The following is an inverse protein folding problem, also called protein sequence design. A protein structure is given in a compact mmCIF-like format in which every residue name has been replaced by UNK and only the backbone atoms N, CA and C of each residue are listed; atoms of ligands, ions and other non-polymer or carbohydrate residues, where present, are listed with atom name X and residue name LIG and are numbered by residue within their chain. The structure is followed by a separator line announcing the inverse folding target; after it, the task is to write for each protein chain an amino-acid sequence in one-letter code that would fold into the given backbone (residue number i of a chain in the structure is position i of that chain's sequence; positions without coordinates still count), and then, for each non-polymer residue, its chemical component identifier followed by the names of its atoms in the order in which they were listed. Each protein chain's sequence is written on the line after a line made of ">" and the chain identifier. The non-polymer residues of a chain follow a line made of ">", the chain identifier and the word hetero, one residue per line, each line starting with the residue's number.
data_IF_502893621456
#
_entry.id   IF_502893621456
#
_cell.length_a   1.000
_cell.length_b   1.000
_cell.length_c   1.000
_cell.angle_alpha   90.00
_cell.angle_beta   90.00
_cell.angle_gamma   90.00
#
_symmetry.space_group_name_H-M   'P 1'
#
loop_
_entity.id
_entity.type
_entity.pdbx_description
1 polymer ?
#
# COMPACT_ATOMS: atom_id res chain seq x y z
N UNK A 1 -10.11 -3.12 -14.02
CA UNK A 1 -9.23 -2.77 -15.23
C UNK A 1 -8.46 -3.26 -16.19
N UNK A 2 -8.31 -3.48 -17.46
CA UNK A 2 -7.44 -4.34 -18.02
C UNK A 2 -6.94 -2.83 -18.78
N UNK A 3 -5.72 -2.35 -18.76
CA UNK A 3 -4.99 -1.83 -19.61
C UNK A 3 -3.99 -2.83 -20.82
N UNK A 4 -4.19 -2.67 -21.75
CA UNK A 4 -3.85 -3.21 -23.10
C UNK A 4 -2.90 -2.23 -23.74
N UNK A 5 -1.26 -2.29 -23.57
CA UNK A 5 -0.81 -1.73 -24.67
C UNK A 5 -0.09 -2.47 -25.31
N UNK A 6 -0.42 -1.99 -26.66
CA UNK A 6 0.57 -2.11 -27.59
C UNK A 6 2.09 -2.18 -27.82
N UNK A 7 2.56 -2.67 -27.66
CA UNK A 7 3.98 -2.67 -27.67
C UNK A 7 4.58 -3.23 -29.52
N UNK A 8 5.68 -2.61 -30.06
CA UNK A 8 6.07 -3.42 -30.85
C UNK A 8 5.96 -4.73 -31.69
N UNK A 9 5.44 -5.37 -30.67
CA UNK A 9 5.42 -7.21 -31.15
C UNK A 9 4.40 -7.73 -30.25
N UNK A 10 3.61 -7.08 -30.14
CA UNK A 10 2.14 -7.50 -30.07
C UNK A 10 1.70 -6.97 -28.63
N UNK A 11 0.43 -7.68 -27.81
CA UNK A 11 -0.60 -7.14 -26.80
C UNK A 11 0.55 -7.37 -25.55
N UNK A 12 1.03 -6.71 -24.39
CA UNK A 12 1.20 -6.77 -23.60
C UNK A 12 -0.08 -6.59 -22.30
N UNK A 13 -0.99 -7.70 -22.30
CA UNK A 13 -1.55 -7.67 -20.87
C UNK A 13 -1.32 -7.35 -19.66
N UNK A 14 -1.64 -6.31 -19.19
CA UNK A 14 -1.19 -6.22 -17.55
C UNK A 14 -2.39 -5.86 -17.10
N UNK A 15 -2.47 -6.83 -16.32
CA UNK A 15 -3.97 -6.53 -15.41
C UNK A 15 -3.59 -6.11 -14.23
N UNK A 16 -4.53 -4.79 -14.41
CA UNK A 16 -4.81 -4.18 -12.66
C UNK A 16 -5.90 -4.46 -12.06
N UNK A 17 -5.65 -5.03 -10.94
CA UNK A 17 -6.65 -5.11 -10.14
C UNK A 17 -6.92 -4.18 -9.08
N UNK A 18 -8.29 -3.55 -8.90
CA UNK A 18 -8.79 -2.62 -8.14
C UNK A 18 -9.62 -2.92 -6.79
N UNK A 19 -9.56 -2.24 -5.89
CA UNK A 19 -9.87 -2.74 -4.27
C UNK A 19 -10.52 -1.77 -3.34
N UNK A 20 -11.45 -1.72 -3.28
CA UNK A 20 -12.05 -0.50 -2.24
C UNK A 20 -12.00 -1.26 -1.07
N UNK A 21 -11.50 -0.55 0.00
CA UNK A 21 -10.99 -1.01 1.53
C UNK A 21 -12.00 0.14 2.82
N UNK A 22 -12.52 -0.52 3.34
CA UNK A 22 -12.85 0.26 4.36
C UNK A 22 -12.14 0.06 5.90
N UNK A 23 -11.46 1.40 6.68
CA UNK A 23 -11.21 1.37 7.70
C UNK A 23 -11.89 1.59 8.82
N UNK A 24 -11.92 1.14 10.31
CA UNK A 24 -12.61 2.14 11.70
C UNK A 24 -11.81 2.85 11.95
N UNK A 25 -11.92 3.98 12.78
CA UNK A 25 -10.65 5.18 13.59
C UNK A 25 -9.96 4.29 14.35
N UNK A 26 -8.89 4.88 14.51
CA UNK A 26 -7.53 3.94 15.71
C UNK A 26 -6.50 2.74 14.66
N UNK A 27 -7.08 2.06 13.72
CA UNK A 27 -6.92 1.35 13.15
C UNK A 27 -5.65 1.46 12.21
N UNK A 28 -4.78 0.45 12.42
CA UNK A 28 -3.46 0.52 11.36
C UNK A 28 -3.98 -0.96 10.07
N UNK A 29 -4.03 -0.98 8.91
CA UNK A 29 -3.56 -1.95 8.37
C UNK A 29 -2.37 -1.91 7.22
N UNK A 30 -1.97 -2.84 6.72
CA UNK A 30 -0.86 -3.53 6.35
C UNK A 30 0.30 -3.72 7.02
N UNK A 31 1.37 -3.07 7.06
CA UNK A 31 2.49 -3.52 8.23
C UNK A 31 2.90 -4.87 7.48
N UNK A 32 3.59 -4.87 5.72
CA UNK A 32 4.20 -5.36 5.45
C UNK A 32 4.61 -4.72 4.15
N UNK A 33 5.55 -5.65 3.33
CA UNK A 33 6.67 -5.28 1.92
C UNK A 33 6.10 -6.44 0.73
N UNK A 34 5.91 -6.00 0.05
CA UNK A 34 6.18 -7.35 -1.63
C UNK A 34 7.59 -7.07 -2.29
N UNK A 35 7.90 -8.53 -2.58
CA UNK A 35 8.68 -8.66 -3.64
C UNK A 35 8.69 -8.24 -4.06
N UNK A 36 7.64 -8.47 -5.45
CA UNK A 36 7.42 -8.35 -6.84
C UNK A 36 5.90 -7.36 -7.16
N UNK A 37 5.27 -7.59 -6.54
CA UNK A 37 4.20 -6.70 -6.73
C UNK A 37 4.43 -5.08 -6.60
N UNK A 38 3.56 -4.14 -7.24
CA UNK A 38 3.14 -3.02 -6.71
C UNK A 38 2.02 -2.74 -6.40
N UNK A 39 2.01 -1.54 -5.49
CA UNK A 39 0.24 -1.58 -4.80
C UNK A 39 0.63 0.74 -4.87
N UNK A 40 -0.96 1.14 -5.41
CA UNK A 40 -1.18 2.57 -5.28
C UNK A 40 -2.60 2.56 -4.50
N UNK A 41 -2.25 3.77 -3.76
CA UNK A 41 -3.00 3.69 -3.08
C UNK A 41 -3.80 5.23 -3.24
N UNK A 42 -5.29 5.54 -3.02
CA UNK A 42 -5.75 7.17 -3.07
C UNK A 42 -6.76 7.07 -1.56
N UNK A 43 -7.02 7.58 -1.04
CA UNK A 43 -8.00 7.61 -0.28
C UNK A 43 -9.13 8.87 -0.48
N UNK A 44 -10.46 8.16 -0.13
CA UNK A 44 -11.45 8.72 -1.44
C UNK A 44 -12.83 9.35 0.47
N UNK A 45 -12.26 8.72 1.35
CA UNK A 45 -13.33 9.20 2.02
C UNK A 45 -12.30 9.14 3.61
N UNK A 46 -12.49 10.47 4.35
CA UNK A 46 -11.77 10.29 5.59
C UNK A 46 -10.11 10.78 5.87
N UNK A 47 -9.46 10.48 7.00
CA UNK A 47 -8.41 11.02 6.73
C UNK A 47 -7.30 9.65 7.60
N UNK A 48 -6.10 9.56 6.93
CA UNK A 48 -5.19 8.82 7.23
C UNK A 48 -3.42 9.35 7.05
N UNK A 49 -2.86 8.34 7.82
CA UNK A 49 -1.77 9.03 7.31
C UNK A 49 -0.87 7.47 6.87
N UNK A 50 -0.23 7.57 6.27
CA UNK A 50 0.35 6.56 5.54
C UNK A 50 1.67 6.34 5.65
N UNK A 51 2.46 5.35 5.83
CA UNK A 51 3.90 5.32 6.60
C UNK A 51 4.26 4.36 5.43
N UNK A 52 5.88 4.77 5.23
CA UNK A 52 6.79 3.99 4.23
C UNK A 52 7.83 3.68 4.89
N UNK A 53 8.66 2.52 4.74
CA UNK A 53 10.32 2.31 5.26
C UNK A 53 10.71 1.46 4.02
N UNK A 54 11.60 1.71 3.47
CA UNK A 54 12.71 0.88 2.32
C UNK A 54 13.06 0.00 3.49
N UNK A 55 13.22 -1.59 3.51
CA UNK A 55 13.86 -2.19 3.57
C UNK A 55 15.56 -2.15 3.63
N UNK A 56 16.07 -2.30 4.94
CA UNK A 56 17.26 -2.02 5.12
C UNK A 56 18.08 -0.83 5.62
N UNK A 57 16.71 0.34 5.59
CA UNK A 57 16.96 1.60 5.92
C UNK A 57 15.97 1.96 7.15
N UNK A 58 16.05 3.02 7.64
CA UNK A 58 15.75 3.32 9.22
C UNK A 58 15.25 4.39 9.01
N UNK A 59 15.09 5.16 7.87
CA UNK A 59 14.41 6.61 7.50
C UNK A 59 12.74 5.85 7.55
N UNK A 60 11.72 6.53 7.94
CA UNK A 60 10.31 6.36 7.58
C UNK A 60 9.77 7.79 6.86
N UNK A 61 9.06 7.55 6.13
CA UNK A 61 8.49 8.71 5.65
C UNK A 61 6.87 8.50 5.95
N UNK A 62 6.37 9.96 5.90
CA UNK A 62 5.05 10.06 6.45
C UNK A 62 4.24 10.53 5.26
N UNK A 63 3.29 10.40 5.14
CA UNK A 63 2.28 11.19 4.24
C UNK A 63 1.02 11.22 4.93
N UNK A 64 0.75 12.45 5.34
CA UNK A 64 -0.92 12.56 5.56
C UNK A 64 -1.59 12.65 4.79
N UNK A 65 -3.26 12.43 4.19
CA UNK A 65 -3.56 12.00 3.04
C UNK A 65 -5.30 11.97 3.72
N UNK A 66 -6.28 12.76 2.75
CA UNK A 66 -7.31 12.93 3.04
C UNK A 66 -8.46 12.63 1.46
N UNK A 67 -9.68 12.37 2.08
CA UNK A 67 -10.39 12.34 0.48
C UNK A 67 -10.90 13.93 0.27
N UNK A 68 -10.83 14.67 1.04
CA UNK A 68 -10.54 15.98 0.03
C UNK A 68 -9.43 16.74 -0.20
N UNK A 69 -7.87 16.14 -0.53
CA UNK A 69 -7.04 16.62 -0.90
C UNK A 69 -6.15 14.73 -1.74
N UNK A 70 -7.46 14.26 -2.81
CA UNK A 70 -6.99 13.25 -2.97
C UNK A 70 -5.69 13.22 -3.58
N UNK A 71 -4.33 12.39 -3.05
CA UNK A 71 -2.98 11.85 -3.84
C UNK A 71 -3.29 10.48 -3.92
N UNK A 72 -2.23 10.13 -4.92
CA UNK A 72 -1.67 8.71 -5.20
C UNK A 72 -0.85 8.43 -4.48
N UNK A 73 -0.38 7.70 -3.47
CA UNK A 73 0.56 7.26 -3.02
C UNK A 73 1.47 5.82 -3.67
N UNK A 74 2.23 5.72 -4.11
CA UNK A 74 3.22 4.29 -4.37
C UNK A 74 3.90 3.78 -3.50
N UNK A 75 3.51 2.18 -3.44
CA UNK A 75 3.73 1.26 -2.56
C UNK A 75 4.78 0.52 -3.23
N UNK A 76 6.22 0.81 -3.73
CA UNK A 76 7.24 -0.05 -4.67
C UNK A 76 7.13 -1.23 -3.78
N UNK A 77 7.83 -1.86 -4.08
CA UNK A 77 8.28 -3.56 -3.80
C UNK A 77 9.71 -2.77 -2.92
N UNK A 78 9.35 -4.09 -1.97
CA UNK A 78 10.94 -3.69 -0.40
C UNK A 78 10.82 -2.80 0.29
N UNK A 79 9.19 -1.72 0.08
CA UNK A 79 8.90 -0.88 0.98
C UNK A 79 8.13 -1.43 1.70
N UNK A 80 8.35 -1.64 3.44
CA UNK A 80 7.14 -1.51 4.31
C UNK A 80 6.30 -0.65 4.40
N UNK A 81 4.81 -0.70 4.46
CA UNK A 81 4.09 0.21 4.35
C UNK A 81 2.71 -0.12 5.02
N UNK A 82 2.22 0.81 5.69
CA UNK A 82 0.84 0.70 6.45
C UNK A 82 0.45 2.07 6.52
N UNK A 83 -1.01 2.15 6.21
CA UNK A 83 -2.14 3.31 6.74
C UNK A 83 -2.79 2.97 7.84
N UNK A 84 -3.19 4.40 8.50
CA UNK A 84 -4.03 4.25 9.68
C UNK A 84 -5.34 5.19 9.84
N UNK A 85 -5.75 4.59 10.64
CA UNK A 85 -6.74 6.02 10.18
C UNK A 85 -7.07 6.92 11.11
N UNK A 86 -6.73 8.10 11.18
CA UNK A 86 -6.44 8.81 12.09
C UNK A 86 -7.90 10.09 12.62
N UNK A 87 -8.17 9.89 11.57
CA UNK A 87 -9.92 10.55 11.79
C UNK A 87 -11.26 9.81 12.57
N UNK A 88 -12.05 10.61 12.33
CA UNK A 88 -13.12 10.27 13.41
C UNK A 88 -14.22 9.57 12.71
N UNK A 89 -14.23 8.90 11.31
CA UNK A 89 -15.21 8.58 10.81
C UNK A 89 -14.55 7.09 9.85
N UNK A 90 -15.00 6.15 9.36
CA UNK A 90 -14.47 5.43 8.81
C UNK A 90 -13.61 6.12 7.48
N UNK A 91 -12.75 5.21 7.29
CA UNK A 91 -11.69 5.65 5.91
C UNK A 91 -12.53 4.70 4.77
N UNK A 92 -12.16 5.26 3.77
CA UNK A 92 -12.66 4.81 2.47
C UNK A 92 -10.97 4.73 1.50
N UNK A 93 -10.54 3.90 1.32
CA UNK A 93 -9.34 3.65 0.51
C UNK A 93 -9.99 2.65 -0.70
N UNK A 94 -9.32 3.45 -2.02
CA UNK A 94 -8.67 2.43 -2.95
C UNK A 94 -7.78 2.38 -3.64
N UNK A 95 -7.00 0.98 -3.83
CA UNK A 95 -6.04 0.66 -4.25
C UNK A 95 -5.91 -0.34 -5.22
N UNK A 96 -5.04 -0.27 -5.68
CA UNK A 96 -4.48 -1.17 -7.15
C UNK A 96 -3.48 -1.58 -7.29
N UNK A 97 -3.38 -2.86 -7.77
CA UNK A 97 -2.17 -3.32 -7.89
C UNK A 97 -1.90 -4.53 -9.30
N UNK A 98 -0.65 -4.51 -9.69
CA UNK A 98 -0.31 -5.11 -10.85
C UNK A 98 -0.66 -6.59 -10.49
N UNK A 99 -0.62 -7.00 -9.49
CA UNK A 99 -1.00 -8.84 -9.88
C UNK A 99 -2.07 -9.06 -8.59
N UNK A 100 -2.10 -10.16 -9.37
CA UNK A 100 -3.64 -11.20 -8.96
C UNK A 100 -2.78 -11.67 -7.28
N UNK A 101 -3.44 -11.78 -5.74
CA UNK A 101 -3.26 -12.55 -5.08
C UNK A 101 -3.37 -13.95 -4.97
N UNK A 102 -2.18 -14.52 -5.26
CA UNK A 102 -2.31 -16.31 -5.15
C UNK A 102 -1.28 -16.36 -3.68
N UNK A 103 -2.44 -17.69 -3.18
CA UNK A 103 -2.41 -18.25 -2.01
C UNK A 103 -1.11 -18.91 -1.49
N UNK A 104 -0.99 -19.75 -2.77
CA UNK A 104 0.67 -20.49 -2.96
C UNK A 104 1.92 -19.35 -3.26
N UNK A 105 1.37 -18.17 -3.50
CA UNK A 105 2.46 -17.47 -3.55
C UNK A 105 2.03 -16.00 -3.10
N UNK A 106 2.12 -15.61 -1.81
CA UNK A 106 1.19 -14.40 -1.30
C UNK A 106 2.12 -13.01 -1.84
N UNK A 107 3.72 -12.68 -1.80
CA UNK A 107 3.72 -11.89 -1.94
C UNK A 107 3.78 -10.44 -0.61
N UNK A 108 3.64 -11.27 0.08
CA UNK A 108 3.13 -10.49 1.46
C UNK A 108 4.30 -10.82 2.71
N UNK A 109 4.76 -9.83 3.25
CA UNK A 109 5.94 -10.10 4.52
C UNK A 109 5.70 -9.11 4.99
N UNK A 110 5.06 -9.59 6.18
CA UNK A 110 5.02 -9.14 7.69
C UNK A 110 6.29 -8.22 8.13
N UNK A 111 6.24 -7.05 7.80
CA UNK A 111 7.73 -6.20 8.87
C UNK A 111 6.89 -4.75 9.25
N UNK A 112 7.15 -4.53 10.29
CA UNK A 112 6.57 -3.12 11.27
C UNK A 112 7.33 -2.15 10.33
N UNK A 113 6.64 -0.96 10.06
CA UNK A 113 7.26 -0.03 9.44
C UNK A 113 7.87 1.24 10.05
N UNK A 114 7.28 1.40 11.50
CA UNK A 114 8.52 1.96 12.63
C UNK A 114 8.56 0.58 13.93
N UNK A 115 9.58 0.78 13.91
CA UNK A 115 10.60 -0.58 14.67
C UNK A 115 10.65 0.48 16.04
N UNK A 116 10.21 -0.99 16.80
CA UNK A 116 10.31 -0.55 18.64
C UNK A 116 11.96 -0.57 18.73
N UNK A 117 12.28 -0.41 20.36
CA UNK A 117 13.91 -0.25 20.37
C UNK A 117 13.89 -2.14 20.38
N UNK A 118 12.89 -2.95 20.75
CA UNK A 118 13.36 -4.52 21.20
C UNK A 118 13.39 -5.04 19.49
N UNK A 119 12.84 -4.67 18.59
CA UNK A 119 12.65 -5.38 17.05
C UNK A 119 14.27 -4.43 16.18
N UNK A 120 14.88 -3.39 16.90
CA UNK A 120 16.12 -2.80 16.39
C UNK A 120 17.35 -3.69 17.08
N UNK A 121 17.39 -4.37 17.87
CA UNK A 121 18.18 -4.95 18.74
C UNK A 121 18.45 -6.03 18.13
N UNK A 122 17.18 -7.04 17.62
CA UNK A 122 16.51 -8.42 16.93
C UNK A 122 17.69 -8.35 15.63
#
# INVERSE_FOLDING_TARGET
>A
MNASVRGSRGLVNRRFVSFVSTTVPGVTRGIHYHLHKIERFVVLDGEAVIRLRRMFHDEVLEFPVSGERPAVIDMPTMWSHEITNVGDRVLTTLFWTDSLFDPESPDTIHEPVVRTAAEEIA
#
